data_IF_347155499537
#
_entry.id   IF_347155499537
#
_cell.length_a   1.000
_cell.length_b   1.000
_cell.length_c   1.000
_cell.angle_alpha   90.00
_cell.angle_beta   90.00
_cell.angle_gamma   90.00
#
_symmetry.space_group_name_H-M   'P 1'
#
loop_
_entity.id
_entity.type
_entity.pdbx_description
1 polymer ?
#
# COMPACT_ATOMS: atom_id res chain seq x y z
N UNK A 1 2.71 17.04 2.06
CA UNK A 1 2.25 16.45 0.48
C UNK A 1 0.89 17.58 -0.40
N UNK A 2 -0.14 17.55 0.72
CA UNK A 2 -1.30 18.59 -0.11
C UNK A 2 -1.06 19.91 0.19
N UNK A 3 0.21 20.32 0.66
CA UNK A 3 0.66 21.88 0.50
C UNK A 3 1.67 22.16 -0.21
N UNK A 4 2.62 21.22 -0.94
CA UNK A 4 3.03 20.89 -1.75
C UNK A 4 2.27 21.22 -3.31
N UNK A 5 0.90 20.72 -3.32
CA UNK A 5 0.06 20.71 -4.35
C UNK A 5 0.02 18.96 -4.82
N UNK A 6 0.12 17.88 -3.74
CA UNK A 6 -0.11 16.52 -3.98
C UNK A 6 -1.94 16.72 -3.87
N UNK A 7 -2.02 15.71 -4.92
CA UNK A 7 -3.54 15.03 -4.23
C UNK A 7 -3.52 13.71 -3.68
N UNK A 8 -4.44 13.57 -2.56
CA UNK A 8 -4.67 12.74 -1.50
C UNK A 8 -5.33 11.48 -1.91
N UNK A 9 -4.98 10.18 -2.55
CA UNK A 9 -6.04 9.01 -2.41
C UNK A 9 -6.53 8.65 -0.73
N UNK A 10 -7.02 8.30 -0.57
CA UNK A 10 -6.59 7.32 0.47
C UNK A 10 -8.19 6.64 0.92
N UNK A 11 -8.26 5.53 2.13
CA UNK A 11 -9.97 5.03 2.22
C UNK A 11 -9.85 4.54 3.65
N UNK A 12 -10.76 4.05 4.37
CA UNK A 12 -10.92 3.66 6.06
C UNK A 12 -10.65 4.88 6.29
N UNK A 13 -9.81 4.00 7.67
CA UNK A 13 -9.63 4.73 9.30
C UNK A 13 -8.84 5.37 8.70
N UNK A 14 -7.92 5.91 7.64
CA UNK A 14 -6.47 6.63 6.96
C UNK A 14 -7.24 7.87 6.97
N UNK A 15 -8.55 7.50 5.55
CA UNK A 15 -9.13 8.95 5.16
C UNK A 15 -9.72 9.53 6.24
N UNK A 16 -10.27 8.88 7.30
CA UNK A 16 -10.92 9.73 8.59
C UNK A 16 -9.88 10.41 9.42
N UNK A 17 -8.92 10.21 9.75
CA UNK A 17 -7.76 10.65 10.72
C UNK A 17 -7.27 11.42 9.76
N UNK A 18 -7.19 11.61 8.38
CA UNK A 18 -6.92 12.76 7.40
C UNK A 18 -7.46 14.33 6.85
N UNK A 19 -8.73 13.67 7.31
CA UNK A 19 -9.61 14.66 6.62
C UNK A 19 -9.92 15.59 8.52
N UNK A 20 -9.91 14.70 9.35
CA UNK A 20 -9.80 15.23 10.71
C UNK A 20 -8.84 16.42 11.41
N UNK A 21 -7.68 15.86 10.50
CA UNK A 21 -6.60 17.06 10.48
C UNK A 21 -6.46 17.92 9.55
N UNK A 22 -7.48 18.25 8.96
CA UNK A 22 -7.84 19.12 7.61
C UNK A 22 -7.41 18.89 6.72
N UNK A 23 -6.69 17.47 6.00
CA UNK A 23 -6.81 17.39 5.05
C UNK A 23 -7.37 16.94 4.07
N UNK A 24 -7.25 17.64 2.78
CA UNK A 24 -8.44 17.11 1.15
C UNK A 24 -7.96 15.59 1.06
N UNK A 25 -8.88 14.89 1.13
CA UNK A 25 -8.64 13.80 0.60
C UNK A 25 -9.81 13.01 0.02
N UNK A 26 -9.74 12.32 -1.41
CA UNK A 26 -10.27 11.56 -2.11
C UNK A 26 -10.56 10.74 -1.74
N UNK A 27 -11.73 9.53 -1.60
CA UNK A 27 -11.98 8.43 -0.92
C UNK A 27 -10.96 7.47 -2.56
N UNK A 28 -10.67 6.21 -2.04
CA UNK A 28 -10.26 5.53 -2.87
C UNK A 28 -11.70 4.78 -3.74
N UNK A 29 -12.88 4.81 -3.94
CA UNK A 29 -13.69 4.63 -4.23
C UNK A 29 -14.51 5.86 -5.28
N UNK A 30 -13.99 7.04 -5.41
CA UNK A 30 -14.46 8.43 -5.88
C UNK A 30 -13.20 7.51 -7.25
N UNK A 31 -11.94 7.50 -6.99
CA UNK A 31 -10.62 6.59 -7.99
C UNK A 31 -11.55 5.48 -9.23
N UNK A 32 -11.98 4.47 -8.44
CA UNK A 32 -12.46 3.12 -8.48
C UNK A 32 -13.91 3.31 -9.26
N UNK A 33 -14.65 3.87 -8.73
CA UNK A 33 -16.09 3.45 -8.94
C UNK A 33 -17.50 2.71 -8.54
N UNK A 34 -16.08 1.86 -8.12
CA UNK A 34 -16.37 0.35 -7.16
C UNK A 34 -16.80 0.48 -5.95
N UNK A 35 -18.09 0.31 -5.70
CA UNK A 35 -18.41 0.06 -3.90
C UNK A 35 -17.49 -0.81 -3.08
N UNK A 36 -17.26 -0.58 -2.06
CA UNK A 36 -17.35 -1.29 -0.84
C UNK A 36 -18.09 -2.94 -1.11
N UNK A 37 -17.09 -3.85 -1.04
CA UNK A 37 -17.76 -5.17 -0.87
C UNK A 37 -16.82 -6.17 -0.37
N UNK A 38 -17.31 -6.96 0.16
CA UNK A 38 -16.78 -8.44 1.03
C UNK A 38 -16.06 -7.66 2.25
N UNK A 39 -16.62 -6.89 3.02
CA UNK A 39 -15.83 -6.10 3.98
C UNK A 39 -14.99 -5.16 3.58
N UNK A 40 -14.72 -5.18 2.65
CA UNK A 40 -13.98 -4.37 2.16
C UNK A 40 -12.67 -5.04 1.55
N UNK A 41 -12.05 -6.41 1.85
CA UNK A 41 -11.32 -6.99 1.33
C UNK A 41 -11.14 -6.57 -0.25
N UNK A 42 -11.42 -6.14 -1.31
CA UNK A 42 -11.28 -5.64 -2.56
C UNK A 42 -11.32 -4.44 -2.56
N UNK A 43 -11.16 -3.42 -1.69
CA UNK A 43 -10.76 -2.17 -1.98
C UNK A 43 -9.88 -1.83 -2.93
N UNK A 44 -8.47 -1.96 -2.71
CA UNK A 44 -7.50 -1.15 -3.91
C UNK A 44 -7.41 -2.56 -4.49
N UNK A 45 -7.91 -3.53 -4.83
CA UNK A 45 -7.66 -4.65 -5.56
C UNK A 45 -8.29 -4.29 -6.97
N UNK A 46 -7.80 -3.51 -7.72
CA UNK A 46 -8.95 -2.75 -9.06
C UNK A 46 -7.77 -2.07 -9.65
N UNK A 47 -8.06 -2.60 -10.93
CA UNK A 47 -7.16 -2.27 -12.28
C UNK A 47 -6.67 -0.24 -12.29
N UNK A 48 -7.77 0.18 -11.99
CA UNK A 48 -7.56 1.72 -11.51
C UNK A 48 -6.20 2.32 -10.66
N UNK A 49 -5.96 1.47 -9.61
CA UNK A 49 -5.37 1.50 -8.56
C UNK A 49 -3.89 0.95 -9.49
N UNK A 50 -3.81 0.04 -9.69
CA UNK A 50 -2.64 -0.64 -9.77
C UNK A 50 -2.26 -0.43 -11.15
N UNK A 51 -2.89 -0.16 -12.27
CA UNK A 51 -2.61 0.27 -13.74
C UNK A 51 -2.05 1.92 -13.07
N UNK A 52 -2.66 2.69 -11.95
CA UNK A 52 -1.67 3.82 -11.66
C UNK A 52 -0.24 3.68 -11.02
N UNK A 53 0.32 2.35 -10.41
CA UNK A 53 0.69 2.43 -9.68
C UNK A 53 1.89 1.77 -11.01
N UNK A 54 1.32 0.90 -12.23
CA UNK A 54 2.53 -0.23 -12.51
C UNK A 54 2.50 0.65 -14.05
N UNK A 55 1.81 1.33 -14.35
CA UNK A 55 1.65 2.23 -15.64
C UNK A 55 3.46 2.73 -15.66
N UNK A 56 4.10 1.98 -16.60
CA UNK A 56 5.20 2.52 -17.05
C UNK A 56 5.68 3.47 -17.88
N UNK A 57 6.20 5.14 -17.28
CA UNK A 57 5.84 6.19 -17.89
C UNK A 57 6.99 6.59 -19.07
N UNK A 58 7.96 5.62 -19.44
CA UNK A 58 8.97 5.58 -20.63
C UNK A 58 8.46 4.46 -21.53
N UNK A 59 7.12 4.12 -21.45
CA UNK A 59 6.40 3.31 -22.12
C UNK A 59 5.39 3.83 -22.96
N UNK A 60 5.52 4.17 -24.38
CA UNK A 60 4.40 4.82 -25.25
C UNK A 60 3.10 3.95 -25.38
N UNK A 61 3.73 2.76 -24.86
CA UNK A 61 2.26 1.54 -24.86
C UNK A 61 1.48 1.93 -23.03
N UNK A 62 2.15 1.82 -23.07
CA UNK A 62 1.37 1.81 -21.21
C UNK A 62 0.64 3.17 -21.18
N UNK A 63 1.35 4.18 -21.53
CA UNK A 63 0.78 5.52 -21.42
C UNK A 63 -0.35 5.69 -22.43
N UNK A 64 -0.74 5.04 -23.17
CA UNK A 64 -1.37 4.84 -24.37
C UNK A 64 -2.68 3.87 -23.95
N UNK A 65 -2.15 2.58 -23.17
CA UNK A 65 -3.19 2.08 -22.50
C UNK A 65 -3.75 2.70 -21.23
N UNK A 66 -3.24 3.33 -20.63
CA UNK A 66 -3.80 4.17 -19.62
C UNK A 66 -4.70 5.11 -19.85
N UNK A 67 -4.75 6.00 -20.76
CA UNK A 67 -5.43 7.31 -21.07
C UNK A 67 -6.40 6.77 -21.66
N UNK A 68 -6.21 5.53 -22.24
CA UNK A 68 -7.57 4.42 -22.72
C UNK A 68 -8.79 4.27 -21.87
N UNK A 69 -8.35 3.56 -20.74
CA UNK A 69 -8.89 2.96 -19.90
C UNK A 69 -8.84 4.16 -18.72
N UNK A 70 -8.68 5.14 -19.17
CA UNK A 70 -8.81 6.25 -17.80
C UNK A 70 -7.92 6.22 -16.10
N UNK A 71 -6.74 5.29 -16.74
CA UNK A 71 -6.04 5.04 -15.57
C UNK A 71 -5.21 6.67 -15.51
N UNK A 72 -4.92 7.32 -14.20
CA UNK A 72 -4.56 8.21 -14.00
C UNK A 72 -3.34 7.57 -12.93
N UNK A 73 -2.32 8.09 -13.17
CA UNK A 73 -0.58 7.90 -12.49
C UNK A 73 -0.95 8.04 -10.86
N UNK A 74 -0.12 7.39 -10.18
CA UNK A 74 -0.08 7.48 -8.80
C UNK A 74 1.56 7.58 -8.41
N UNK A 75 1.87 8.36 -7.97
CA UNK A 75 3.59 8.80 -7.81
C UNK A 75 3.89 8.72 -6.40
N UNK A 76 3.15 8.64 -5.61
CA UNK A 76 3.44 8.00 -3.82
C UNK A 76 2.32 7.22 -3.50
N UNK A 77 3.20 5.65 -2.98
CA UNK A 77 2.31 4.87 -2.26
C UNK A 77 3.08 4.73 -0.73
N UNK A 78 2.18 5.44 0.23
CA UNK A 78 2.03 5.46 1.52
C UNK A 78 1.57 4.34 2.12
N UNK A 79 2.00 2.92 2.71
CA UNK A 79 1.27 1.73 2.79
C UNK A 79 2.18 1.14 4.27
N UNK A 80 1.61 1.03 5.07
CA UNK A 80 1.76 0.65 6.22
C UNK A 80 0.88 -1.03 6.46
N UNK A 81 1.70 -1.65 6.57
CA UNK A 81 0.97 -3.56 6.87
C UNK A 81 0.00 -3.65 8.06
N UNK A 82 -0.88 -4.42 8.31
CA UNK A 82 -1.78 -4.49 9.16
C UNK A 82 -1.00 -5.26 10.36
N UNK A 83 -1.11 -4.58 11.68
CA UNK A 83 0.02 -5.51 13.06
C UNK A 83 -0.32 -7.07 12.81
N UNK A 84 -0.67 -7.91 12.27
CA UNK A 84 -0.27 -9.63 11.84
C UNK A 84 0.18 -9.61 13.38
N UNK A 85 1.35 -9.28 13.60
CA UNK A 85 2.20 -10.27 14.73
C UNK A 85 1.68 -9.54 16.34
N UNK A 86 1.17 -8.11 16.28
CA UNK A 86 0.40 -8.02 17.28
C UNK A 86 -1.13 -8.44 17.65
N UNK A 87 -1.85 -9.30 16.38
CA UNK A 87 -2.81 -10.12 16.38
C UNK A 87 -2.43 -10.91 16.75
N UNK A 88 -1.32 -11.88 16.57
CA UNK A 88 -1.29 -13.39 17.09
C UNK A 88 -0.56 -13.56 18.16
N UNK A 89 -0.03 -12.21 18.80
CA UNK A 89 -0.15 -12.20 20.21
C UNK A 89 -0.96 -12.10 21.52
N UNK A 90 -2.30 -12.10 20.89
CA UNK A 90 -3.11 -12.04 21.74
C UNK A 90 -3.34 -12.90 22.38
N UNK A 91 -3.75 -13.29 23.93
CA UNK A 91 -4.27 -14.52 24.33
C UNK A 91 -5.48 -14.56 23.77
N UNK A 92 -5.68 -16.07 23.58
CA UNK A 92 -7.01 -16.67 22.63
C UNK A 92 -7.39 -16.19 20.97
N UNK A 93 -6.66 -16.07 20.37
CA UNK A 93 -6.89 -15.46 19.36
C UNK A 93 -7.17 -16.78 18.25
N UNK A 94 -8.17 -17.01 17.29
CA UNK A 94 -8.44 -17.85 16.76
C UNK A 94 -8.16 -17.89 15.54
N UNK A 95 -7.72 -19.36 14.53
CA UNK A 95 -7.58 -19.42 13.51
C UNK A 95 -8.17 -18.30 12.20
N UNK A 96 -9.54 -18.40 12.79
CA UNK A 96 -10.56 -17.52 11.80
C UNK A 96 -10.27 -16.58 12.42
N UNK A 97 -10.11 -15.80 13.46
CA UNK A 97 -10.21 -14.19 13.55
C UNK A 97 -8.28 -13.95 12.97
N UNK A 98 -6.96 -15.19 13.12
CA UNK A 98 -5.84 -15.11 12.50
C UNK A 98 -6.02 -14.45 11.26
N UNK A 99 -7.33 -15.70 10.40
CA UNK A 99 -6.90 -15.90 9.08
C UNK A 99 -7.69 -13.96 8.10
N UNK A 100 -8.40 -13.59 9.32
CA UNK A 100 -9.45 -12.56 8.91
C UNK A 100 -9.10 -11.30 9.02
N UNK A 101 -7.58 -11.40 9.88
CA UNK A 101 -6.55 -9.98 9.77
C UNK A 101 -5.23 -10.40 8.63
N UNK A 102 -5.25 -10.82 7.93
CA UNK A 102 -4.09 -11.23 7.11
C UNK A 102 -4.67 -10.71 5.61
N UNK A 103 -3.85 -9.36 5.57
CA UNK A 103 -4.06 -8.36 4.53
C UNK A 103 -3.41 -8.54 3.32
N UNK A 104 -4.07 -8.57 2.75
CA UNK A 104 -3.97 -9.15 0.56
C UNK A 104 -3.70 -7.49 0.19
N UNK A 105 -4.30 -6.60 0.33
CA UNK A 105 -4.64 -5.14 -0.16
C UNK A 105 -3.18 -4.60 -0.42
N UNK A 106 -2.57 -4.59 1.16
CA UNK A 106 -1.64 -3.39 1.33
C UNK A 106 0.01 -4.55 0.85
N UNK A 107 -0.45 -5.57 0.96
CA UNK A 107 1.18 -6.14 0.47
C UNK A 107 1.19 -6.07 -1.17
N UNK A 108 -0.16 -6.28 -1.74
CA UNK A 108 -0.10 -6.12 -3.50
C UNK A 108 0.25 -4.85 -4.14
N UNK A 109 -0.15 -3.68 -3.42
CA UNK A 109 0.30 -2.28 -3.17
C UNK A 109 1.33 -1.30 -3.23
N UNK A 110 2.33 -2.63 -1.81
CA UNK A 110 3.31 -2.02 -1.78
C UNK A 110 4.40 -2.69 -2.69
N UNK A 111 4.27 -3.91 -3.03
CA UNK A 111 4.97 -5.00 -4.30
C UNK A 111 4.77 -3.95 -5.64
N UNK A 112 3.77 -4.04 -5.77
CA UNK A 112 3.33 -3.30 -7.27
C UNK A 112 4.29 -1.52 -7.06
N UNK A 113 4.57 -0.99 -6.27
CA UNK A 113 4.87 0.30 -6.31
C UNK A 113 6.23 -0.19 -6.02
N UNK A 114 7.36 -0.63 -5.15
CA UNK A 114 8.41 -1.44 -5.55
C UNK A 114 9.10 -1.73 -6.67
N UNK A 115 8.09 -2.92 -7.21
CA UNK A 115 8.29 -3.19 -8.49
C UNK A 115 8.49 -1.84 -9.73
N UNK A 116 7.79 -0.86 -9.58
CA UNK A 116 7.75 0.04 -10.82
C UNK A 116 8.69 1.57 -9.69
N UNK A 117 9.42 1.08 -8.74
CA UNK A 117 10.38 2.35 -8.36
C UNK A 117 11.02 3.69 -9.14
N UNK A 118 10.87 3.56 -10.15
CA UNK A 118 11.42 4.11 -10.86
C UNK A 118 10.79 5.44 -11.15
N UNK A 119 8.96 5.15 -11.45
CA UNK A 119 8.43 6.03 -11.80
C UNK A 119 7.56 6.42 -10.20
N UNK A 120 7.59 5.54 -9.21
CA UNK A 120 6.49 5.64 -8.07
C UNK A 120 7.37 5.57 -6.55
N UNK A 121 7.21 6.27 -6.06
CA UNK A 121 7.99 6.52 -4.35
C UNK A 121 6.78 5.41 -3.36
N UNK A 122 7.89 4.27 -3.44
CA UNK A 122 7.22 3.51 -1.58
C UNK A 122 7.55 3.81 -0.62
N UNK A 123 6.72 4.06 0.51
CA UNK A 123 7.00 4.49 1.82
C UNK A 123 6.20 3.44 2.32
N UNK A 124 7.02 2.24 3.26
CA UNK A 124 6.01 1.41 4.22
C UNK A 124 6.97 1.96 5.50
N UNK A 125 7.41 2.85 6.13
CA UNK A 125 7.48 3.06 7.29
C UNK A 125 7.71 4.73 7.56
N UNK A 126 6.71 5.05 8.83
CA UNK A 126 6.49 6.44 8.89
C UNK A 126 7.67 7.09 9.43
N UNK A 127 9.07 6.47 9.77
CA UNK A 127 10.15 7.16 10.28
C UNK A 127 10.85 7.66 9.07
N UNK A 128 10.45 7.44 7.48
CA UNK A 128 10.91 7.86 6.38
C UNK A 128 10.37 9.13 5.99
N UNK A 129 9.14 9.69 6.67
CA UNK A 129 8.00 10.31 5.37
C UNK A 129 9.20 11.76 5.93
N UNK A 130 9.87 12.56 7.43
CA UNK A 130 10.64 13.24 7.30
C UNK A 130 11.74 13.14 5.65
N UNK A 131 12.59 12.38 5.78
CA UNK A 131 13.68 12.25 4.84
C UNK A 131 12.84 12.51 3.77
N UNK A 132 11.96 11.41 2.76
CA UNK A 132 10.67 11.63 2.00
C UNK A 132 10.63 13.04 1.60
N UNK A 133 9.89 14.02 2.88
CA UNK A 133 9.10 14.96 2.23
C UNK A 133 10.29 16.14 2.38
N UNK A 134 11.30 16.13 2.64
CA UNK A 134 12.64 17.19 2.79
C UNK A 134 13.25 16.80 1.16
N UNK A 135 13.28 15.86 0.52
CA UNK A 135 14.03 15.67 -0.31
C UNK A 135 12.95 16.06 -1.86
N UNK A 136 11.92 15.90 -1.58
CA UNK A 136 10.25 15.87 -2.21
C UNK A 136 10.89 17.67 -2.22
N UNK A 137 10.47 18.52 -1.15
CA UNK A 137 10.75 19.94 -1.03
C UNK A 137 11.85 20.60 -2.18
N UNK A 138 13.41 19.54 -1.76
CA UNK A 138 14.14 20.33 -2.33
C UNK A 138 14.83 20.80 -3.45
N UNK A 139 14.06 19.55 -3.97
CA UNK A 139 14.57 18.83 -5.49
C UNK A 139 13.11 18.76 -6.26
N UNK A 140 11.75 18.59 -6.19
CA UNK A 140 10.76 18.59 -6.49
C UNK A 140 10.58 17.15 -6.66
N UNK A 141 11.65 15.95 -6.57
CA UNK A 141 11.50 14.82 -6.55
C UNK A 141 12.44 14.00 -6.09
N UNK A 142 12.56 12.71 -5.70
CA UNK A 142 13.85 11.62 -4.93
C UNK A 142 14.38 11.41 -5.45
N UNK A 143 15.93 10.99 -5.57
CA UNK A 143 16.40 10.39 -6.52
C UNK A 143 16.18 9.09 -7.06
N UNK A 144 16.88 8.64 -8.12
CA UNK A 144 16.82 7.43 -8.01
C UNK A 144 17.20 6.57 -6.65
N UNK A 145 18.37 6.99 -6.56
CA UNK A 145 19.14 5.84 -5.57
C UNK A 145 17.72 6.09 -4.10
N UNK A 146 17.50 7.13 -3.38
CA UNK A 146 16.79 7.02 -2.94
C UNK A 146 15.21 6.11 -2.92
N UNK A 147 14.62 6.38 -4.49
CA UNK A 147 13.78 5.38 -4.43
C UNK A 147 14.17 3.65 -4.81
N UNK A 148 15.18 3.65 -5.70
CA UNK A 148 15.25 2.13 -5.38
C UNK A 148 15.61 1.33 -3.83
N UNK A 149 16.19 2.39 -2.67
CA UNK A 149 16.64 1.66 -1.27
C UNK A 149 15.24 1.79 -0.70
N UNK A 150 14.22 2.68 -1.01
CA UNK A 150 12.77 2.69 -0.53
C UNK A 150 12.07 1.24 -0.80
N UNK A 151 12.54 0.85 -2.14
CA UNK A 151 11.86 -0.25 -3.44
C UNK A 151 12.32 -1.87 -2.28
N UNK A 152 13.83 -1.48 -2.15
CA UNK A 152 14.47 -2.51 -1.02
C UNK A 152 13.94 -3.22 0.45
N UNK A 153 14.02 -2.11 1.09
CA UNK A 153 12.90 -1.80 2.56
C UNK A 153 11.74 -2.39 2.06
N UNK A 154 10.76 -2.07 0.94
CA UNK A 154 9.27 -2.41 0.84
C UNK A 154 9.35 -4.11 0.47
N UNK A 155 10.33 -4.38 -0.01
CA UNK A 155 9.98 -6.14 -0.27
C UNK A 155 10.86 -6.84 0.45
N UNK A 156 11.91 -5.70 1.96
CA UNK A 156 12.16 -6.95 2.78
C UNK A 156 10.35 -6.73 3.65
N UNK A 157 10.09 -5.43 3.81
CA UNK A 157 9.01 -5.27 4.75
C UNK A 157 7.89 -6.59 4.70
N UNK A 158 7.37 -7.00 2.77
CA UNK A 158 6.64 -7.96 2.79
C UNK A 158 6.62 -9.42 2.67
N UNK A 159 8.46 -9.59 2.68
CA UNK A 159 9.02 -10.90 2.92
C UNK A 159 8.73 -11.13 4.29
N UNK A 160 8.99 -10.20 5.53
CA UNK A 160 8.87 -10.60 6.43
C UNK A 160 7.08 -10.60 7.19
N UNK A 161 6.62 -9.68 6.70
CA UNK A 161 5.01 -9.78 6.80
C UNK A 161 4.67 -11.58 6.24
N UNK A 162 5.35 -12.22 5.53
CA UNK A 162 4.92 -13.07 4.82
C UNK A 162 5.12 -14.35 5.61
N UNK A 163 6.63 -13.97 6.23
CA UNK A 163 7.19 -15.20 7.17
C UNK A 163 6.57 -15.05 8.40
N UNK A 164 6.13 -14.38 9.15
CA UNK A 164 5.57 -14.75 10.43
C UNK A 164 3.65 -14.90 9.98
N UNK A 165 3.06 -15.08 8.54
CA UNK A 165 1.92 -15.80 8.57
C UNK A 165 2.68 -17.06 8.50
N UNK A 166 3.30 -17.62 7.81
CA UNK A 166 4.06 -19.02 7.18
C UNK A 166 4.25 -19.49 8.46
N UNK A 167 5.22 -19.16 9.34
CA UNK A 167 5.22 -19.54 10.59
C UNK A 167 4.29 -19.48 11.90
N UNK A 168 3.19 -18.93 11.60
CA UNK A 168 1.69 -19.12 12.33
C UNK A 168 0.66 -20.28 11.91
N UNK A 169 1.05 -20.05 11.19
CA UNK A 169 0.62 -21.68 10.20
C UNK A 169 0.79 -23.31 10.77
N UNK A 170 2.47 -22.61 10.54
CA UNK A 170 2.77 -24.21 10.57
C UNK A 170 2.93 -24.67 11.61
N UNK A 171 2.64 -23.93 12.63
CA UNK A 171 2.45 -24.07 14.28
C UNK A 171 0.74 -24.95 14.32
N UNK A 172 0.16 -24.63 13.46
CA UNK A 172 -1.01 -24.68 13.83
C UNK A 172 -1.54 -25.78 12.71
N UNK A 173 -2.50 -27.10 13.57
CA UNK A 173 -3.10 -28.13 12.50
C UNK A 173 -4.88 -27.39 11.85
N UNK A 174 -5.24 -27.51 11.51
CA UNK A 174 -6.32 -27.66 10.08
C UNK A 174 -7.51 -26.71 11.39
N UNK A 175 -7.78 -27.60 12.25
CA UNK A 175 -9.00 -27.11 12.95
C UNK A 175 -8.35 -26.19 13.90
N UNK A 176 -6.84 -25.51 13.82
CA UNK A 176 -6.84 -24.28 14.75
C UNK A 176 -5.75 -24.90 16.15
N UNK A 177 -5.82 -25.95 16.32
CA UNK A 177 -4.86 -26.59 17.60
C UNK A 177 -3.36 -26.75 17.51
N UNK A 178 -2.85 -26.12 18.52
CA UNK A 178 -1.50 -26.35 18.37
C UNK A 178 -0.67 -27.49 17.66
N UNK A 179 0.58 -27.60 16.90
CA UNK A 179 0.70 -29.06 16.72
C UNK A 179 1.16 -29.55 17.36
#
# INVERSE_FOLDING_TARGET
LEAMGWEIISTGGTAKALREAGVKVKDISELTGFPEILEGRLKTLHPLVHGGILGRRDSALHLEQMQKHGIEAIDLVAVNLYPFPEVIARDNVTLEEAIENIDIGGPTMVRSAAKNYRDVIIVVEPAKYSMVIEELRHKGDLSLETRYNLAVEAFSHTAYYDSIISNYLRGLKEDGDAK
#
